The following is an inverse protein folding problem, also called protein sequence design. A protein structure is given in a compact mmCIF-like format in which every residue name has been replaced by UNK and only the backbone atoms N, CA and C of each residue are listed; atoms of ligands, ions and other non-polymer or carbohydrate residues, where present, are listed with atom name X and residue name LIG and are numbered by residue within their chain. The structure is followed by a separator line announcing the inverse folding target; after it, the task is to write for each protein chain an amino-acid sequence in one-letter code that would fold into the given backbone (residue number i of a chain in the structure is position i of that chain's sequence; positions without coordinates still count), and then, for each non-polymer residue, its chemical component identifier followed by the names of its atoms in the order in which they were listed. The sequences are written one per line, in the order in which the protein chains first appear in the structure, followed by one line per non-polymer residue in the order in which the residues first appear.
data_IF_768215916748
#
_entry.id   IF_768215916748
#
_cell.length_a   1.000
_cell.length_b   1.000
_cell.length_c   1.000
_cell.angle_alpha   90.00
_cell.angle_beta   90.00
_cell.angle_gamma   90.00
#
_symmetry.space_group_name_H-M   'P 1'
#
loop_
_entity.id
_entity.type
_entity.pdbx_description
1 polymer ?
#
# COMPACT_ATOMS: atom_id res chain seq x y z
N UNK A 1 1.23 -26.21 -49.41
CA UNK A 1 2.49 -26.49 -48.17
C UNK A 1 2.11 -25.49 -47.81
N UNK A 2 1.84 -24.06 -48.34
CA UNK A 2 2.35 -22.82 -48.19
C UNK A 2 1.05 -22.23 -46.98
N UNK A 3 -0.31 -22.66 -47.29
CA UNK A 3 -1.05 -22.62 -46.47
C UNK A 3 -1.49 -23.01 -45.43
N UNK A 4 -0.28 -24.16 -44.49
CA UNK A 4 -0.57 -24.35 -43.39
C UNK A 4 0.89 -23.44 -42.10
N UNK A 5 1.56 -23.09 -43.35
CA UNK A 5 2.58 -22.41 -42.15
C UNK A 5 1.92 -20.96 -41.97
N UNK A 6 0.83 -20.36 -42.71
CA UNK A 6 0.13 -19.28 -42.24
C UNK A 6 -0.67 -19.51 -40.58
N UNK A 7 -1.77 -20.49 -40.98
CA UNK A 7 -1.94 -20.94 -39.46
C UNK A 7 -1.01 -21.17 -38.50
N UNK A 8 -0.08 -21.75 -38.28
CA UNK A 8 0.87 -22.10 -37.80
C UNK A 8 1.21 -21.13 -37.05
N UNK A 9 1.89 -20.07 -37.87
CA UNK A 9 2.31 -18.53 -37.70
C UNK A 9 1.65 -17.77 -36.64
N UNK A 10 -0.18 -17.99 -37.01
CA UNK A 10 -1.21 -17.36 -36.70
C UNK A 10 -1.37 -17.84 -35.05
N UNK A 11 -1.50 -19.10 -35.13
CA UNK A 11 -1.61 -19.77 -33.87
C UNK A 11 -0.62 -19.64 -32.62
N UNK A 12 0.77 -19.58 -33.41
CA UNK A 12 2.33 -19.37 -32.43
C UNK A 12 2.15 -17.81 -31.90
N UNK A 13 1.59 -16.63 -32.61
CA UNK A 13 0.99 -15.19 -32.37
C UNK A 13 0.29 -15.46 -31.24
N UNK A 14 -1.13 -16.07 -31.59
CA UNK A 14 -1.96 -15.65 -30.56
C UNK A 14 -1.75 -16.36 -29.11
N UNK A 15 -0.70 -17.41 -29.25
CA UNK A 15 -0.33 -18.27 -27.91
C UNK A 15 0.49 -17.50 -27.21
N UNK A 16 1.71 -16.41 -27.54
CA UNK A 16 2.40 -15.70 -27.18
C UNK A 16 1.56 -14.39 -26.85
N UNK A 17 0.69 -14.04 -27.37
CA UNK A 17 -0.21 -12.82 -27.14
C UNK A 17 -1.12 -12.98 -25.33
N UNK A 18 -1.27 -14.12 -25.62
CA UNK A 18 -2.18 -15.50 -24.10
C UNK A 18 -0.77 -15.68 -23.24
N UNK A 19 0.10 -16.16 -23.47
CA UNK A 19 1.31 -15.75 -22.41
C UNK A 19 1.45 -15.08 -21.95
N UNK A 20 1.91 -13.63 -22.67
CA UNK A 20 2.15 -12.30 -22.31
C UNK A 20 1.29 -11.35 -21.43
N UNK A 21 -0.22 -11.77 -21.81
CA UNK A 21 -1.16 -10.95 -20.91
C UNK A 21 -1.28 -12.16 -19.88
N UNK A 22 -0.91 -13.69 -19.18
CA UNK A 22 -0.96 -13.93 -18.27
C UNK A 22 -0.27 -13.96 -17.16
N UNK A 23 1.23 -13.53 -18.08
CA UNK A 23 2.51 -13.03 -17.49
C UNK A 23 2.03 -11.66 -16.88
N UNK A 24 2.03 -10.77 -17.59
CA UNK A 24 1.12 -9.74 -16.88
C UNK A 24 0.43 -9.75 -15.67
N UNK A 25 -0.86 -10.60 -16.15
CA UNK A 25 -2.00 -10.96 -14.89
C UNK A 25 -1.41 -11.51 -13.74
N UNK A 26 -0.35 -12.30 -13.51
CA UNK A 26 -0.45 -12.98 -12.64
C UNK A 26 0.99 -12.04 -11.54
N UNK A 27 2.16 -11.11 -12.02
CA UNK A 27 2.53 -10.17 -11.41
C UNK A 27 1.52 -9.23 -10.91
N UNK A 28 0.93 -8.60 -11.61
CA UNK A 28 -0.43 -7.67 -11.08
C UNK A 28 -1.09 -8.45 -10.09
N UNK A 29 -1.27 -9.51 -10.08
CA UNK A 29 -2.46 -10.38 -9.02
C UNK A 29 -1.28 -10.75 -7.68
N UNK A 30 0.13 -10.75 -7.89
CA UNK A 30 1.34 -11.05 -6.88
C UNK A 30 1.35 -9.68 -6.27
N UNK A 31 1.67 -8.34 -6.96
CA UNK A 31 1.88 -7.60 -6.43
C UNK A 31 1.24 -6.69 -5.36
N UNK A 32 1.74 -6.19 -4.21
CA UNK A 32 1.06 -5.83 -2.80
C UNK A 32 1.04 -4.31 -3.17
N UNK A 33 -0.17 -3.95 -2.85
CA UNK A 33 0.31 -2.54 -2.93
C UNK A 33 -0.15 -1.79 -1.48
N UNK A 34 0.75 -1.57 -1.22
CA UNK A 34 0.94 -0.34 0.20
C UNK A 34 0.75 1.04 -0.03
N UNK A 35 0.07 1.76 0.84
CA UNK A 35 -0.80 2.93 0.27
C UNK A 35 0.45 3.89 1.48
N UNK A 36 0.68 5.16 1.47
CA UNK A 36 1.71 5.68 2.14
C UNK A 36 0.64 7.08 2.68
N UNK A 37 0.38 7.78 3.93
CA UNK A 37 0.19 8.91 4.28
C UNK A 37 1.00 9.53 5.38
N UNK A 38 0.95 10.60 4.75
CA UNK A 38 2.01 11.48 5.37
C UNK A 38 3.43 11.09 5.66
N UNK A 39 3.94 10.36 4.38
CA UNK A 39 5.42 9.90 4.37
C UNK A 39 5.87 10.82 3.63
N UNK A 40 7.32 11.46 4.28
CA UNK A 40 8.42 12.38 3.25
C UNK A 40 9.31 11.36 2.51
N UNK A 41 9.46 12.14 1.74
CA UNK A 41 10.36 11.37 0.45
C UNK A 41 11.75 10.12 0.60
N UNK A 42 12.58 10.67 1.73
CA UNK A 42 13.32 9.76 2.07
C UNK A 42 12.75 8.89 3.00
N UNK A 43 11.99 8.86 3.71
CA UNK A 43 11.09 7.46 3.86
C UNK A 43 10.48 6.86 3.43
N UNK A 44 10.04 6.86 2.19
CA UNK A 44 9.43 6.54 0.80
C UNK A 44 10.58 5.88 0.00
N UNK A 45 11.83 5.93 0.33
CA UNK A 45 12.75 5.58 -0.51
C UNK A 45 13.61 4.98 0.32
N UNK A 46 13.67 5.10 1.69
CA UNK A 46 14.19 3.87 2.33
C UNK A 46 13.12 2.70 2.57
N UNK A 47 11.93 2.82 2.37
CA UNK A 47 11.28 1.52 2.16
C UNK A 47 11.24 0.87 0.95
N UNK A 48 11.03 1.10 -0.10
CA UNK A 48 11.22 1.08 -1.42
C UNK A 48 12.97 0.35 -1.54
N UNK A 49 13.61 1.04 -0.89
CA UNK A 49 15.09 0.15 -0.90
C UNK A 49 15.18 -0.95 -0.18
N UNK A 50 14.15 -1.41 0.95
CA UNK A 50 14.29 -2.30 1.94
C UNK A 50 13.39 -3.64 0.94
N UNK A 51 12.42 -3.02 0.32
CA UNK A 51 11.69 -4.60 -0.42
C UNK A 51 11.94 -4.45 -1.74
N UNK A 52 13.07 -4.29 -2.49
CA UNK A 52 13.31 -4.53 -3.74
C UNK A 52 12.89 -5.73 -4.61
N UNK A 53 13.25 -6.57 -3.66
CA UNK A 53 13.14 -7.88 -4.54
C UNK A 53 12.02 -8.84 -4.20
N UNK A 54 10.92 -7.69 -4.05
CA UNK A 54 9.30 -8.11 -3.65
C UNK A 54 8.03 -7.24 -4.08
N UNK A 55 7.45 -8.11 -4.76
CA UNK A 55 6.41 -7.52 -5.47
C UNK A 55 5.68 -6.40 -4.85
N UNK A 56 6.43 -5.53 -3.80
CA UNK A 56 5.27 -4.45 -3.60
C UNK A 56 5.75 -3.44 -4.38
N UNK A 57 4.44 -2.56 -4.09
CA UNK A 57 4.35 -0.84 -5.15
C UNK A 57 4.38 -0.42 -3.54
N UNK A 58 4.66 0.80 -3.58
CA UNK A 58 4.43 1.86 -2.87
C UNK A 58 3.64 2.86 -3.70
N UNK A 59 2.83 3.62 -2.61
CA UNK A 59 2.09 4.75 -3.62
C UNK A 59 1.41 5.88 -2.29
N UNK A 60 2.24 7.16 -2.73
CA UNK A 60 1.89 7.97 -2.07
C UNK A 60 -0.04 8.56 -1.70
N UNK A 61 -0.50 8.67 -0.76
CA UNK A 61 -1.54 9.04 -0.67
C UNK A 61 -1.89 10.33 -0.26
N UNK A 62 -2.15 11.44 -0.97
CA UNK A 62 -2.69 12.78 -0.71
C UNK A 62 -3.83 12.83 0.36
N UNK A 63 -3.67 13.55 1.72
CA UNK A 63 -4.60 13.74 2.00
C UNK A 63 -6.17 13.83 1.72
N UNK A 64 -6.26 14.78 0.31
CA UNK A 64 -7.36 14.67 0.12
C UNK A 64 -7.97 13.62 -0.93
N UNK A 65 -7.35 12.46 -0.90
CA UNK A 65 -7.58 11.23 -1.82
C UNK A 65 -8.03 9.96 -0.55
N UNK A 66 -7.92 10.13 0.87
CA UNK A 66 -8.35 9.10 1.31
C UNK A 66 -9.47 8.55 1.06
N UNK A 67 -10.64 8.80 0.12
CA UNK A 67 -11.65 8.22 -0.62
C UNK A 67 -11.10 6.56 -1.36
N UNK A 68 -9.73 6.67 -1.54
CA UNK A 68 -9.17 5.29 -1.98
C UNK A 68 -8.46 4.24 -1.05
N UNK A 69 -8.27 4.22 0.12
CA UNK A 69 -7.81 3.64 1.15
C UNK A 69 -7.85 2.17 0.70
N UNK A 70 -9.52 2.00 0.69
CA UNK A 70 -9.90 0.70 0.22
C UNK A 70 -9.35 -0.56 -0.87
N UNK A 71 -8.45 0.37 -2.06
CA UNK A 71 -7.72 0.30 -3.01
C UNK A 71 -6.26 -0.39 -2.80
N UNK A 72 -5.47 -0.41 -1.51
CA UNK A 72 -4.15 -0.79 -0.91
C UNK A 72 -5.00 -1.91 -0.47
N UNK A 73 -3.97 -2.77 0.00
CA UNK A 73 -3.63 -4.54 0.51
C UNK A 73 -3.20 -4.22 1.78
N UNK A 74 -2.77 -3.05 2.05
CA UNK A 74 -1.99 -2.41 3.56
C UNK A 74 -2.07 -0.68 3.31
N UNK A 75 -2.17 -0.14 4.19
CA UNK A 75 -2.23 1.36 4.37
C UNK A 75 -1.14 1.96 5.60
N UNK A 76 -0.12 2.22 5.46
CA UNK A 76 0.82 2.78 6.09
C UNK A 76 0.59 4.01 6.75
N UNK A 77 0.23 4.90 7.85
CA UNK A 77 0.35 6.02 7.99
C UNK A 77 1.58 6.41 9.21
N UNK A 78 2.10 7.82 8.78
CA UNK A 78 2.64 8.19 9.29
C UNK A 78 2.22 9.60 10.58
N UNK A 79 1.83 9.64 11.86
CA UNK A 79 1.29 10.15 12.48
C UNK A 79 2.21 11.64 12.96
N UNK A 80 3.24 11.25 13.73
CA UNK A 80 3.57 12.68 13.96
C UNK A 80 3.45 14.19 14.32
N UNK A 81 2.20 14.30 14.81
CA UNK A 81 1.49 15.43 14.78
C UNK A 81 0.79 15.64 13.52
N UNK A 82 0.22 14.94 12.70
CA UNK A 82 -0.19 15.49 11.73
C UNK A 82 -1.67 15.43 11.58
N UNK A 83 -1.99 16.74 11.44
CA UNK A 83 -3.61 17.26 11.84
C UNK A 83 -4.29 16.99 10.23
N UNK A 84 -5.93 16.07 11.02
CA UNK A 84 -6.63 15.89 10.01
C UNK A 84 -7.97 16.54 10.63
N UNK A 85 -8.58 16.51 9.15
CA UNK A 85 -9.83 16.93 9.52
C UNK A 85 -10.88 16.15 10.04
N UNK A 86 -12.09 16.04 10.87
CA UNK A 86 -13.34 15.08 11.08
C UNK A 86 -13.36 14.43 9.87
N UNK A 87 -13.70 14.96 8.40
CA UNK A 87 -14.14 14.05 7.56
C UNK A 87 -13.07 13.39 6.88
N UNK A 88 -11.89 13.61 7.02
CA UNK A 88 -10.25 12.80 6.65
C UNK A 88 -10.83 11.73 7.76
N UNK A 89 -11.12 12.43 8.78
CA UNK A 89 -10.95 10.80 10.40
C UNK A 89 -12.24 9.72 9.92
N UNK A 90 -13.20 10.45 9.57
CA UNK A 90 -14.36 9.68 9.14
C UNK A 90 -13.90 8.15 7.65
N UNK A 91 -13.30 8.77 6.82
CA UNK A 91 -12.67 8.56 5.34
C UNK A 91 -11.75 7.13 6.29
N UNK A 92 -11.18 7.32 7.01
CA UNK A 92 -9.79 6.27 7.67
C UNK A 92 -10.69 5.32 8.42
N UNK A 93 -11.49 5.90 8.99
CA UNK A 93 -12.30 4.73 10.18
C UNK A 93 -13.05 3.89 9.43
N UNK A 94 -13.80 4.03 8.12
CA UNK A 94 -14.54 3.70 6.96
C UNK A 94 -13.64 2.74 6.36
N UNK A 95 -12.69 3.40 5.66
CA UNK A 95 -11.85 2.30 5.33
C UNK A 95 -11.64 1.01 5.99
N UNK A 96 -11.37 1.12 7.47
CA UNK A 96 -10.71 -0.17 8.27
C UNK A 96 -11.50 -0.51 9.15
N UNK A 97 -13.13 -0.71 8.87
CA UNK A 97 -14.01 -1.09 9.22
C UNK A 97 -14.08 -1.72 7.86
N UNK A 98 -14.43 -1.43 6.56
CA UNK A 98 -14.07 -1.97 5.59
C UNK A 98 -13.20 -3.25 5.04
N UNK A 99 -12.55 -3.57 6.11
CA UNK A 99 -11.35 -4.52 6.41
C UNK A 99 -10.25 -4.04 5.68
N UNK A 100 -9.51 -3.18 5.27
CA UNK A 100 -8.88 -2.26 4.58
C UNK A 100 -7.66 -2.26 6.27
N UNK A 101 -6.23 -3.35 5.96
CA UNK A 101 -5.50 -2.93 7.07
C UNK A 101 -4.44 -1.75 7.28
N UNK A 102 -4.65 -0.74 8.54
CA UNK A 102 -4.65 -0.12 8.45
C UNK A 102 -3.40 0.21 9.61
N UNK A 103 -2.53 0.89 9.49
CA UNK A 103 -1.04 0.83 11.02
C UNK A 103 -0.41 2.37 10.54
N UNK A 104 -1.17 2.74 11.53
CA UNK A 104 -0.52 4.25 12.03
C UNK A 104 0.66 4.36 12.77
N UNK A 105 1.87 4.88 12.28
CA UNK A 105 3.15 4.83 13.03
C UNK A 105 3.03 6.59 14.33
N UNK A 106 2.75 6.04 14.94
CA UNK A 106 2.60 6.86 16.10
C UNK A 106 3.69 7.50 16.51
N UNK A 107 4.00 8.37 17.42
CA UNK A 107 4.56 8.98 18.43
C UNK A 107 4.29 8.39 19.70
N UNK A 108 5.28 7.74 20.43
CA UNK A 108 5.25 7.83 22.11
C UNK A 108 4.07 7.70 22.90
N UNK A 109 3.41 8.89 22.61
CA UNK A 109 2.51 9.26 23.48
C UNK A 109 1.49 10.03 22.37
N UNK A 110 0.64 9.75 21.65
CA UNK A 110 -0.18 10.04 20.98
C UNK A 110 -1.14 10.94 21.64
N UNK A 111 -1.03 12.41 21.28
CA UNK A 111 -1.77 13.62 21.41
C UNK A 111 -3.21 13.79 21.72
N UNK A 112 -3.45 13.66 22.74
CA UNK A 112 -5.35 14.12 22.97
C UNK A 112 -6.22 14.40 21.81
N UNK A 113 -5.62 15.34 20.90
CA UNK A 113 -6.22 15.65 20.21
C UNK A 113 -6.65 15.10 19.44
N UNK A 114 -8.52 14.70 19.26
CA UNK A 114 -8.95 14.29 18.26
C UNK A 114 -8.92 14.18 16.95
N UNK A 115 -8.21 15.63 16.77
CA UNK A 115 -8.06 15.90 15.43
C UNK A 115 -6.39 15.36 14.59
N UNK A 116 -5.91 14.76 15.32
CA UNK A 116 -4.62 13.99 14.91
C UNK A 116 -4.57 12.33 14.41
N UNK A 117 -3.39 12.41 13.22
CA UNK A 117 -3.53 11.35 13.09
C UNK A 117 -3.72 10.39 13.80
N UNK A 118 -2.48 10.44 15.25
CA UNK A 118 -2.37 9.59 15.94
C UNK A 118 -3.09 9.32 16.72
N UNK A 119 -4.29 10.12 16.71
CA UNK A 119 -5.38 9.85 17.52
C UNK A 119 -6.30 8.64 17.28
N UNK A 120 -6.36 7.77 16.18
CA UNK A 120 -6.67 7.14 15.21
C UNK A 120 -6.88 6.01 15.93
N UNK A 121 -5.25 5.54 16.72
CA UNK A 121 -4.93 4.62 17.33
C UNK A 121 -5.97 3.84 18.73
N UNK A 122 -6.37 5.35 19.09
CA UNK A 122 -7.40 5.45 20.08
C UNK A 122 -8.81 4.58 19.59
N UNK A 123 -9.17 5.29 18.90
CA UNK A 123 -10.68 4.45 18.25
C UNK A 123 -10.37 3.32 17.12
N UNK A 124 -9.09 2.70 17.65
CA UNK A 124 -8.78 1.02 17.45
C UNK A 124 -8.20 0.59 16.17
N UNK A 125 -7.48 1.44 15.78
CA UNK A 125 -6.55 1.74 14.59
C UNK A 125 -5.40 1.28 14.87
N UNK A 126 -4.84 -0.12 14.10
CA UNK A 126 -3.44 -0.28 14.94
C UNK A 126 -2.63 0.43 14.77
N UNK A 127 -1.54 0.46 15.72
CA UNK A 127 -0.47 1.34 15.61
C UNK A 127 0.56 0.69 16.00
N UNK A 128 2.06 1.42 15.04
CA UNK A 128 2.98 0.73 15.75
C UNK A 128 4.10 1.97 16.10
N UNK A 129 4.11 1.49 17.89
CA UNK A 129 4.97 2.29 18.37
C UNK A 129 6.28 1.94 18.01
N UNK A 130 7.25 3.15 17.75
CA UNK A 130 8.54 2.50 17.45
C UNK A 130 9.53 4.13 17.23
N UNK A 131 10.85 3.70 16.78
CA UNK A 131 11.55 5.09 16.35
C UNK A 131 12.33 5.29 15.00
N UNK A 132 11.23 4.78 14.31
CA UNK A 132 11.11 4.83 12.61
C UNK A 132 12.27 4.75 11.87
N UNK A 133 12.98 3.58 12.61
CA UNK A 133 14.32 2.62 12.51
C UNK A 133 14.37 1.72 10.35
N UNK A 134 15.15 1.66 10.27
CA UNK A 134 14.83 1.06 8.56
C UNK A 134 14.19 -0.60 9.05
N UNK A 135 14.64 -1.28 10.64
CA UNK A 135 14.13 -2.20 10.81
C UNK A 135 12.85 -2.89 11.05
N UNK A 136 12.31 -1.74 11.81
CA UNK A 136 10.63 -1.60 11.82
C UNK A 136 10.06 -1.19 10.69
N UNK A 137 10.35 -0.88 9.58
CA UNK A 137 10.14 -0.79 8.36
C UNK A 137 9.33 -2.25 7.35
N UNK A 138 11.11 -2.81 7.85
CA UNK A 138 11.05 -4.33 7.23
C UNK A 138 9.75 -5.32 7.75
N UNK A 139 9.98 -4.94 9.09
CA UNK A 139 9.00 -5.90 9.82
C UNK A 139 7.30 -5.81 9.73
N UNK A 140 7.11 -4.11 9.07
CA UNK A 140 5.69 -4.11 8.86
C UNK A 140 5.53 -4.69 7.45
N UNK A 141 6.44 -4.69 6.72
CA UNK A 141 6.00 -5.44 5.07
C UNK A 141 5.68 -7.08 5.33
N UNK A 142 6.37 -7.41 6.25
CA UNK A 142 6.31 -8.72 6.59
C UNK A 142 5.20 -9.21 7.63
N UNK A 143 4.44 -8.16 7.91
CA UNK A 143 2.87 -8.85 8.26
C UNK A 143 1.58 -8.91 7.02
N UNK A 144 2.25 -8.31 5.65
CA UNK A 144 1.30 -8.60 4.82
C UNK A 144 1.02 -9.69 4.08
N UNK A 145 2.13 -10.36 4.63
CA UNK A 145 2.13 -11.97 3.27
C UNK A 145 1.57 -13.04 4.34
#
# INVERSE_FOLDING_TARGET
MAKNKKWILAAVAVLAVVLCCWAAWSKWASTTRIGLVNFQNYQTASLVKSNEDNFIEYEEIPLDRLDRLGRYDLVLGFGMGLKITEEQRAQILAAADEGTPIYIYAATNPENDICSLDSLTKAGISAYIGNGNKRNYRNMARYVR
#
